data_IF_974403172749
#
_entry.id   IF_974403172749
#
_cell.length_a   1.000
_cell.length_b   1.000
_cell.length_c   1.000
_cell.angle_alpha   90.00
_cell.angle_beta   90.00
_cell.angle_gamma   90.00
#
_symmetry.space_group_name_H-M   'P 1'
#
loop_
_entity.id
_entity.type
_entity.pdbx_description
1 polymer ?
#
# COMPACT_ATOMS: atom_id res chain seq x y z
N UNK A 1 -9.91 10.17 -1.86
CA UNK A 1 -10.74 11.15 -0.88
C UNK A 1 -9.91 12.62 -0.93
N UNK A 2 -10.75 13.25 -1.31
CA UNK A 2 -10.51 15.18 -0.95
C UNK A 2 -10.55 15.45 0.06
N UNK A 3 -9.92 16.62 0.51
CA UNK A 3 -10.28 17.87 1.41
C UNK A 3 -11.61 17.99 1.12
N UNK A 4 -12.49 18.48 2.44
CA UNK A 4 -13.47 19.37 1.76
C UNK A 4 -13.65 20.67 2.59
N UNK A 5 -12.87 20.85 3.28
CA UNK A 5 -12.76 22.37 4.27
C UNK A 5 -11.16 22.75 3.81
N UNK A 6 -11.11 24.54 4.09
CA UNK A 6 -10.19 25.18 3.50
C UNK A 6 -8.67 25.23 4.37
N UNK A 7 -8.82 24.40 5.70
CA UNK A 7 -7.99 23.83 6.49
C UNK A 7 -7.11 22.47 5.62
N UNK A 8 -7.57 21.69 5.06
CA UNK A 8 -7.55 20.49 4.20
C UNK A 8 -7.48 19.31 5.49
N UNK A 9 -8.95 19.43 6.16
CA UNK A 9 -9.66 18.30 6.36
C UNK A 9 -10.79 18.06 5.72
N UNK A 10 -11.26 16.89 6.11
CA UNK A 10 -12.37 16.03 5.39
C UNK A 10 -13.55 15.70 6.46
N UNK A 11 -15.14 16.46 6.05
CA UNK A 11 -15.58 16.23 6.63
C UNK A 11 -16.90 15.38 5.89
N UNK A 12 -17.27 14.43 5.93
CA UNK A 12 -18.39 13.76 5.21
C UNK A 12 -19.66 14.34 4.71
N UNK A 13 -19.84 13.93 3.64
CA UNK A 13 -21.07 14.78 2.79
C UNK A 13 -21.07 16.24 2.29
N UNK A 14 -19.28 17.06 2.59
CA UNK A 14 -19.32 18.26 2.39
C UNK A 14 -18.49 18.06 0.19
N UNK A 15 -18.79 18.77 -0.25
CA UNK A 15 -18.08 18.67 -1.57
C UNK A 15 -16.88 19.17 -1.17
N UNK A 16 -15.56 18.43 -2.47
CA UNK A 16 -14.24 18.78 -2.34
C UNK A 16 -14.27 20.26 -1.99
N UNK A 17 -13.13 20.83 -1.43
CA UNK A 17 -12.89 22.22 -0.97
C UNK A 17 -12.04 22.60 -2.37
N UNK A 18 -12.62 23.56 -3.12
CA UNK A 18 -11.64 24.10 -4.06
C UNK A 18 -10.89 25.17 -3.55
N UNK A 19 -9.80 24.98 -3.72
CA UNK A 19 -8.76 25.76 -3.31
C UNK A 19 -8.20 26.90 -4.49
N UNK A 20 -8.15 26.81 -5.51
CA UNK A 20 -7.94 27.51 -6.87
C UNK A 20 -8.43 27.16 -7.83
N UNK A 21 -9.16 28.12 -8.74
CA UNK A 21 -9.06 27.39 -10.41
C UNK A 21 -8.28 28.96 -11.37
N UNK A 22 -8.79 28.36 -13.03
CA UNK A 22 -8.14 29.64 -13.42
C UNK A 22 -8.22 28.75 -14.81
N UNK A 23 -7.29 29.49 -16.05
CA UNK A 23 -7.35 29.43 -17.10
C UNK A 23 -5.98 29.27 -17.73
N UNK A 24 -5.62 28.21 -17.99
CA UNK A 24 -4.15 28.09 -18.60
C UNK A 24 -4.04 29.06 -19.93
N UNK A 25 -2.63 29.65 -19.82
CA UNK A 25 -2.60 31.17 -20.73
C UNK A 25 -2.01 30.28 -21.60
N UNK A 26 -1.05 29.49 -22.07
CA UNK A 26 0.03 28.66 -23.14
C UNK A 26 -0.01 27.20 -22.75
N UNK A 27 -0.33 26.84 -23.84
CA UNK A 27 0.25 25.27 -24.13
C UNK A 27 1.55 25.33 -23.89
N UNK A 28 2.19 24.43 -23.29
CA UNK A 28 3.37 23.74 -22.72
C UNK A 28 3.15 22.19 -22.98
N UNK A 29 4.41 21.48 -22.53
CA UNK A 29 4.97 20.28 -22.95
C UNK A 29 4.00 19.68 -21.24
N UNK A 30 3.82 18.15 -21.14
CA UNK A 30 3.65 17.15 -20.35
C UNK A 30 4.06 17.53 -18.85
N UNK A 31 3.50 17.58 -17.71
CA UNK A 31 4.37 17.65 -16.04
C UNK A 31 4.41 19.61 -16.34
N UNK A 32 3.93 20.43 -17.07
CA UNK A 32 3.84 22.04 -17.12
C UNK A 32 2.46 22.26 -17.15
N UNK A 33 1.57 23.86 -16.56
CA UNK A 33 0.95 24.26 -16.61
C UNK A 33 1.17 25.80 -16.45
N UNK A 34 1.11 26.56 -17.21
CA UNK A 34 0.60 27.69 -17.10
C UNK A 34 -0.12 29.12 -17.38
N UNK A 35 -0.29 29.67 -15.87
CA UNK A 35 -1.32 30.80 -16.15
C UNK A 35 -0.93 32.13 -16.02
N UNK A 36 -0.01 32.89 -16.87
CA UNK A 36 0.26 34.04 -16.37
C UNK A 36 -0.71 35.12 -15.77
N UNK A 37 -2.27 34.57 -15.81
CA UNK A 37 -2.51 36.03 -15.08
C UNK A 37 -2.43 35.64 -13.54
N UNK A 38 -1.94 34.87 -13.05
CA UNK A 38 -1.96 33.99 -11.45
C UNK A 38 -0.65 35.00 -10.82
N UNK A 39 -0.51 35.06 -9.50
CA UNK A 39 0.76 35.42 -8.92
C UNK A 39 0.59 34.78 -7.74
N UNK A 40 1.07 33.23 -7.92
CA UNK A 40 1.13 32.50 -6.55
C UNK A 40 2.37 32.28 -5.82
N UNK A 41 2.36 32.69 -4.46
CA UNK A 41 3.62 31.99 -3.80
C UNK A 41 4.76 30.68 -4.33
N UNK A 42 5.55 31.13 -4.29
CA UNK A 42 6.79 29.84 -4.77
C UNK A 42 6.06 28.29 -3.87
N UNK A 43 6.49 27.14 -4.75
CA UNK A 43 6.06 26.41 -3.97
C UNK A 43 4.52 26.00 -2.65
N UNK A 44 3.52 27.15 -3.01
CA UNK A 44 2.23 27.29 -2.08
C UNK A 44 1.36 26.22 -2.34
N UNK A 45 1.79 25.18 -3.82
CA UNK A 45 0.74 23.93 -4.20
C UNK A 45 1.73 22.90 -4.10
N UNK A 46 2.30 22.87 -3.68
CA UNK A 46 3.05 21.65 -3.59
C UNK A 46 2.22 20.42 -2.74
N UNK A 47 2.19 19.49 -3.25
CA UNK A 47 1.08 18.19 -2.29
C UNK A 47 -0.34 18.02 -2.70
N UNK A 48 -0.49 19.71 -3.49
CA UNK A 48 -1.98 19.80 -4.09
C UNK A 48 -1.92 18.68 -5.39
N UNK A 49 -3.17 18.63 -5.91
CA UNK A 49 -3.25 18.68 -7.26
C UNK A 49 -4.22 19.11 -8.12
N UNK A 50 -3.68 19.49 -9.48
CA UNK A 50 -4.50 19.92 -10.49
C UNK A 50 -5.16 18.84 -11.27
N UNK A 51 -6.20 19.81 -11.87
CA UNK A 51 -7.19 18.62 -12.57
C UNK A 51 -7.46 19.66 -13.60
N UNK A 52 -7.53 19.16 -14.89
CA UNK A 52 -7.84 19.60 -16.15
C UNK A 52 -9.80 19.61 -15.59
N UNK A 53 -10.54 20.56 -15.95
CA UNK A 53 -12.21 21.14 -15.78
C UNK A 53 -12.28 21.12 -17.01
N UNK A 54 -11.78 21.57 -18.25
CA UNK A 54 -12.45 21.42 -19.47
C UNK A 54 -13.16 20.15 -19.98
N UNK A 55 -14.23 20.27 -20.08
CA UNK A 55 -15.25 19.64 -21.07
C UNK A 55 -14.72 18.72 -22.32
N UNK A 56 -14.22 19.64 -23.07
CA UNK A 56 -13.87 19.83 -24.53
C UNK A 56 -12.26 19.13 -24.39
N UNK A 57 -11.83 19.33 -23.29
CA UNK A 57 -10.18 18.86 -23.04
C UNK A 57 -10.31 17.51 -23.17
N UNK A 58 -9.08 16.78 -24.01
CA UNK A 58 -9.15 15.08 -23.89
C UNK A 58 -8.74 14.46 -22.74
N UNK A 59 -7.63 15.48 -21.54
CA UNK A 59 -7.43 14.80 -20.43
C UNK A 59 -8.79 15.23 -19.80
N UNK A 60 -9.70 15.79 -20.09
CA UNK A 60 -11.41 16.35 -18.92
C UNK A 60 -11.41 15.13 -17.58
N UNK A 61 -11.32 16.02 -16.75
CA UNK A 61 -11.41 15.23 -15.19
C UNK A 61 -9.95 14.42 -15.06
N UNK A 62 -9.36 14.83 -15.38
CA UNK A 62 -7.25 14.08 -15.02
C UNK A 62 -6.87 14.85 -14.39
N UNK A 63 -6.12 14.54 -13.51
CA UNK A 63 -5.17 15.26 -12.60
C UNK A 63 -4.06 14.52 -11.98
N UNK A 64 -3.21 15.54 -11.19
CA UNK A 64 -1.91 15.18 -11.33
C UNK A 64 -1.71 15.59 -9.80
N UNK A 65 -0.52 14.88 -9.23
CA UNK A 65 0.29 16.04 -7.60
C UNK A 65 0.95 16.83 -8.50
N UNK A 66 0.80 18.02 -7.52
CA UNK A 66 1.73 19.07 -7.91
C UNK A 66 3.16 19.21 -7.04
N UNK A 67 4.18 18.98 -7.98
CA UNK A 67 5.64 18.95 -7.39
C UNK A 67 6.99 20.71 -7.16
N UNK A 68 6.15 21.25 -7.74
CA UNK A 68 6.80 22.54 -7.52
C UNK A 68 5.55 23.36 -8.23
N UNK A 69 6.01 24.73 -7.55
CA UNK A 69 5.17 25.73 -9.03
C UNK A 69 6.59 27.02 -8.92
N UNK A 70 5.83 27.86 -9.52
CA UNK A 70 6.48 29.51 -9.27
C UNK A 70 5.28 30.48 -9.05
N UNK A 71 5.46 31.91 -9.76
CA UNK A 71 4.00 32.65 -9.59
C UNK A 71 2.75 32.41 -10.43
N UNK A 72 3.43 31.62 -11.70
CA UNK A 72 2.61 31.85 -12.54
C UNK A 72 2.62 30.12 -13.39
N UNK A 73 3.45 29.11 -12.71
CA UNK A 73 3.72 28.15 -13.42
C UNK A 73 3.57 26.57 -12.52
N UNK A 74 2.69 25.61 -12.59
CA UNK A 74 3.03 24.63 -11.89
C UNK A 74 3.41 23.19 -12.45
N UNK A 75 4.36 22.80 -11.71
CA UNK A 75 4.55 21.82 -12.36
C UNK A 75 4.24 20.64 -11.74
N UNK A 76 3.83 19.59 -12.31
CA UNK A 76 3.44 18.29 -11.62
C UNK A 76 3.67 16.88 -12.22
N UNK A 77 3.67 15.86 -11.41
CA UNK A 77 3.90 14.94 -12.02
C UNK A 77 3.45 14.33 -13.30
N UNK A 78 4.10 13.72 -13.85
CA UNK A 78 3.73 13.76 -15.54
C UNK A 78 3.69 11.98 -15.85
N UNK A 79 2.70 11.25 -16.20
CA UNK A 79 2.34 9.97 -16.29
C UNK A 79 2.49 9.54 -17.63
N UNK A 80 3.15 8.74 -18.54
CA UNK A 80 3.65 8.83 -20.02
C UNK A 80 2.84 7.28 -20.94
N UNK A 81 2.48 6.01 -20.01
CA UNK A 81 2.91 5.01 -20.32
C UNK A 81 1.11 4.97 -21.27
N UNK A 82 0.04 5.91 -21.31
CA UNK A 82 -1.30 6.07 -21.71
C UNK A 82 -2.19 4.87 -21.50
N UNK A 83 -1.40 3.92 -20.47
CA UNK A 83 -2.56 3.08 -19.51
C UNK A 83 -3.87 3.27 -19.12
N UNK A 84 -3.55 4.72 -18.40
CA UNK A 84 -5.10 5.30 -17.91
C UNK A 84 -5.73 6.08 -17.86
N UNK A 85 -5.86 6.09 -19.84
CA UNK A 85 -6.80 6.92 -20.44
C UNK A 85 -5.54 8.46 -21.37
N UNK A 86 -6.32 9.48 -21.70
CA UNK A 86 -5.44 10.58 -22.03
C UNK A 86 -4.18 11.06 -20.86
N UNK A 87 -2.82 11.43 -21.39
CA UNK A 87 -1.94 12.26 -20.73
C UNK A 87 -2.11 13.55 -20.09
N UNK A 88 -2.42 13.87 -18.74
CA UNK A 88 -2.79 15.29 -18.72
C UNK A 88 -1.69 15.80 -18.95
N UNK A 89 -2.16 16.76 -20.18
CA UNK A 89 -1.44 17.79 -20.94
C UNK A 89 -2.54 19.38 -21.09
N UNK A 90 -2.19 20.24 -20.95
CA UNK A 90 -3.36 21.30 -20.86
C UNK A 90 -3.03 22.46 -21.86
N UNK A 91 -3.83 22.63 -23.02
CA UNK A 91 -3.84 23.96 -23.90
C UNK A 91 -3.86 24.75 -23.57
N UNK A 92 -3.47 25.76 -24.00
CA UNK A 92 -4.05 27.30 -24.00
C UNK A 92 -5.66 27.25 -24.26
N UNK A 93 -6.18 27.95 -23.43
CA UNK A 93 -8.10 27.67 -22.93
C UNK A 93 -8.16 27.15 -21.85
N UNK A 94 -7.98 25.86 -21.84
CA UNK A 94 -8.97 24.97 -20.97
C UNK A 94 -8.48 25.46 -19.40
N UNK A 95 -9.97 25.35 -18.64
CA UNK A 95 -10.03 25.15 -17.01
C UNK A 95 -9.47 24.36 -16.58
N UNK A 96 -8.88 24.66 -15.28
CA UNK A 96 -8.36 23.75 -14.41
C UNK A 96 -8.96 24.37 -12.99
N UNK A 97 -8.64 23.12 -12.01
CA UNK A 97 -8.91 23.20 -10.77
C UNK A 97 -7.97 22.63 -9.80
N UNK A 98 -7.23 22.94 -8.39
CA UNK A 98 -6.91 22.66 -8.06
C UNK A 98 -7.37 22.28 -6.10
N UNK A 99 -7.20 20.86 -6.22
CA UNK A 99 -7.84 20.50 -4.56
C UNK A 99 -6.89 19.73 -4.07
N UNK A 100 -6.94 19.89 -3.02
CA UNK A 100 -5.90 18.74 -2.45
C UNK A 100 -6.80 17.40 -1.88
N UNK A 101 -5.97 16.54 -2.12
CA UNK A 101 -6.28 14.86 -1.89
C UNK A 101 -5.43 14.65 -0.43
N UNK A 102 -6.42 14.11 0.31
CA UNK A 102 -5.95 13.46 1.29
C UNK A 102 -5.15 11.66 1.62
N UNK A 103 -6.00 10.85 0.84
CA UNK A 103 -6.03 9.34 0.43
C UNK A 103 -6.31 9.28 -1.28
N UNK A 104 -5.64 8.35 -1.21
CA UNK A 104 -6.11 7.50 -3.01
C UNK A 104 -6.74 5.98 -2.66
N UNK A 105 -7.24 5.44 -3.75
CA UNK A 105 -7.74 4.25 -3.54
C UNK A 105 -6.37 3.28 -3.64
N UNK A 106 -6.70 2.59 -2.82
CA UNK A 106 -5.43 1.04 -2.74
C UNK A 106 -4.20 2.10 -2.60
N UNK A 107 -4.15 3.28 -1.56
CA UNK A 107 -2.78 3.82 -0.83
C UNK A 107 -2.72 2.89 0.37
N UNK A 108 -0.93 2.58 0.38
CA UNK A 108 -0.75 1.19 1.59
C UNK A 108 -0.91 2.22 2.71
N UNK A 109 -1.36 1.55 3.71
CA UNK A 109 -1.67 1.85 5.23
C UNK A 109 -3.25 2.08 5.32
N UNK A 110 -3.89 1.52 4.24
CA UNK A 110 -5.70 1.90 4.20
C UNK A 110 -6.20 0.74 3.92
N UNK A 111 -6.03 -0.47 4.63
CA UNK A 111 -6.82 -1.54 4.58
C UNK A 111 -8.31 -1.70 4.29
N UNK A 112 -8.88 -1.19 5.28
CA UNK A 112 -10.03 -1.59 5.67
C UNK A 112 -11.08 -0.52 5.59
N UNK A 113 -12.44 -0.69 4.52
CA UNK A 113 -13.11 0.15 3.75
C UNK A 113 -14.13 -0.52 3.58
N UNK A 114 -15.26 0.19 3.07
CA UNK A 114 -16.56 -0.05 1.83
C UNK A 114 -16.32 -1.13 1.35
N UNK A 115 -17.33 -2.04 0.88
CA UNK A 115 -17.03 -3.03 -0.36
C UNK A 115 -17.62 -1.85 -1.51
N UNK A 116 -16.23 -1.81 -2.45
CA UNK A 116 -16.54 -1.45 -4.21
C UNK A 116 -17.15 -2.27 -4.85
N UNK A 117 -18.04 -2.13 -5.67
CA UNK A 117 -18.27 -3.42 -6.49
C UNK A 117 -19.16 -2.47 -7.77
N UNK A 118 -19.07 -3.69 -9.00
CA UNK A 118 -19.41 -3.05 -10.31
C UNK A 118 -17.73 -2.72 -11.25
N UNK A 119 -18.46 -2.11 -12.46
CA UNK A 119 -17.03 -2.80 -13.60
C UNK A 119 -16.75 -1.40 -14.06
N UNK A 120 -17.64 -0.55 -14.28
CA UNK A 120 -17.21 1.24 -14.38
C UNK A 120 -18.05 1.92 -14.34
N UNK A 121 -18.52 3.33 -13.32
CA UNK A 121 -17.55 3.78 -12.68
C UNK A 121 -17.82 2.32 -11.28
N UNK A 122 -16.84 1.89 -10.52
CA UNK A 122 -17.21 1.51 -9.29
C UNK A 122 -18.01 1.91 -8.43
N UNK A 123 -18.81 1.37 -7.69
CA UNK A 123 -19.99 2.07 -6.43
C UNK A 123 -18.81 1.80 -5.34
N UNK A 124 -19.53 2.85 -4.21
CA UNK A 124 -18.92 2.18 -2.37
C UNK A 124 -20.84 1.48 -2.56
N UNK A 125 -20.83 0.34 -2.20
CA UNK A 125 -21.96 0.07 -1.52
C UNK A 125 -22.55 0.50 -0.44
N UNK A 126 -21.97 0.94 1.00
CA UNK A 126 -22.39 1.62 1.82
C UNK A 126 -23.57 3.11 1.53
N UNK A 127 -22.63 3.72 0.19
CA UNK A 127 -22.96 5.04 -0.24
C UNK A 127 -24.08 5.11 -1.29
N UNK A 128 -24.13 3.69 -1.95
CA UNK A 128 -24.87 3.40 -2.91
C UNK A 128 -24.60 4.23 -4.22
N UNK A 129 -23.39 4.99 -4.46
CA UNK A 129 -23.03 5.56 -5.48
C UNK A 129 -21.10 5.30 -5.66
N UNK A 130 -21.29 6.81 -6.89
CA UNK A 130 -19.24 6.32 -6.87
C UNK A 130 -19.02 7.78 -5.06
N UNK A 131 -18.18 6.64 -4.43
CA UNK A 131 -17.94 7.80 -3.35
C UNK A 131 -16.39 6.60 -2.65
N UNK A 132 -16.35 7.90 -1.89
CA UNK A 132 -14.94 7.21 -1.43
C UNK A 132 -15.54 5.88 -0.19
N UNK A 133 -14.32 4.91 -0.25
CA UNK A 133 -14.64 3.73 0.27
C UNK A 133 -14.73 3.60 2.08
N UNK A 134 -14.26 4.64 2.60
CA UNK A 134 -14.05 4.91 3.93
C UNK A 134 -13.06 4.17 4.86
N UNK A 135 -11.87 4.49 3.94
CA UNK A 135 -10.70 3.68 4.18
C UNK A 135 -10.22 3.67 5.24
N UNK A 136 -9.61 3.27 6.31
CA UNK A 136 -9.63 3.61 7.61
C UNK A 136 -8.16 3.44 7.40
N UNK A 137 -7.16 4.38 8.41
CA UNK A 137 -5.75 4.02 8.86
C UNK A 137 -5.54 2.38 9.48
N UNK A 138 -4.96 1.80 8.58
CA UNK A 138 -4.42 0.47 8.98
C UNK A 138 -2.45 0.32 8.60
N UNK A 139 -2.09 1.13 9.76
CA UNK A 139 -0.25 1.96 9.21
C UNK A 139 0.59 0.42 9.01
N UNK A 140 1.06 0.24 7.61
CA UNK A 140 2.16 -0.53 7.66
C UNK A 140 3.43 -0.46 8.06
N UNK A 141 3.51 -1.53 8.57
CA UNK A 141 5.01 -1.29 9.66
C UNK A 141 6.16 -1.92 9.57
N UNK A 142 7.22 -1.98 9.61
CA UNK A 142 8.64 -2.76 8.97
C UNK A 142 9.59 -2.22 10.15
N UNK A 143 10.34 -3.31 10.71
CA UNK A 143 11.37 -3.63 12.05
C UNK A 143 12.29 -4.66 11.31
N UNK A 144 13.62 -4.47 11.97
CA UNK A 144 14.47 -5.40 11.64
C UNK A 144 14.75 -6.25 10.28
N UNK A 145 14.57 -5.40 9.52
CA UNK A 145 14.50 -5.23 8.34
C UNK A 145 16.28 -4.81 7.85
N UNK A 146 17.58 -5.20 8.23
CA UNK A 146 18.28 -5.14 7.88
C UNK A 146 19.28 -5.80 6.95
N UNK A 147 20.18 -4.66 6.69
CA UNK A 147 21.49 -5.12 5.79
C UNK A 147 22.74 -5.59 6.05
N UNK A 148 22.83 -6.91 6.22
CA UNK A 148 23.54 -7.58 6.75
C UNK A 148 24.91 -7.34 7.22
N UNK A 149 25.66 -6.54 5.93
CA UNK A 149 26.83 -6.17 5.60
C UNK A 149 27.30 -4.69 6.76
N UNK A 150 26.37 -3.67 6.71
CA UNK A 150 26.55 -2.33 7.03
C UNK A 150 25.49 -2.29 8.57
N UNK A 151 24.64 -3.03 8.91
CA UNK A 151 23.56 -3.27 10.25
C UNK A 151 22.59 -1.67 9.51
N UNK A 152 22.54 -1.60 8.40
CA UNK A 152 21.31 -0.91 8.01
C UNK A 152 19.97 -1.13 8.04
N UNK A 153 19.19 -0.16 8.62
CA UNK A 153 17.71 -0.85 8.42
C UNK A 153 17.14 -0.23 7.55
N UNK A 154 16.03 -0.76 6.47
CA UNK A 154 15.70 -0.51 5.47
C UNK A 154 13.83 -0.85 6.06
N UNK A 155 13.15 0.06 5.33
CA UNK A 155 11.36 0.34 5.23
C UNK A 155 11.32 0.60 4.16
N UNK A 156 9.81 1.39 4.75
CA UNK A 156 8.98 1.61 3.74
C UNK A 156 9.21 3.30 3.43
N UNK A 157 9.21 3.66 1.68
CA UNK A 157 9.29 5.00 1.05
C UNK A 157 8.18 5.20 0.09
N UNK A 158 7.75 6.40 -0.01
CA UNK A 158 7.28 6.87 -1.01
C UNK A 158 7.48 8.41 -1.50
N UNK A 159 7.28 8.47 -2.62
CA UNK A 159 7.58 9.84 -3.37
C UNK A 159 6.00 10.57 -3.33
N UNK A 160 5.24 10.11 -2.57
CA UNK A 160 3.39 10.21 -3.28
C UNK A 160 3.16 11.12 -1.42
N UNK A 161 2.70 12.04 -2.33
CA UNK A 161 2.32 13.57 -0.81
C UNK A 161 1.57 12.76 0.17
N UNK A 162 0.28 11.83 -0.32
CA UNK A 162 -0.55 11.33 0.52
C UNK A 162 -0.05 10.01 1.17
N UNK A 163 1.24 9.79 1.01
CA UNK A 163 1.87 8.08 1.49
C UNK A 163 2.60 9.05 2.90
N UNK A 164 2.32 8.95 4.51
CA UNK A 164 3.24 9.66 5.41
C UNK A 164 3.61 8.81 6.21
N UNK A 165 4.78 8.92 6.49
CA UNK A 165 5.42 8.32 7.32
C UNK A 165 4.91 8.64 8.97
N UNK A 166 4.56 8.06 9.81
CA UNK A 166 4.12 8.26 11.06
C UNK A 166 2.36 8.41 10.84
N UNK A 167 1.97 7.96 9.90
CA UNK A 167 0.98 8.04 9.69
C UNK A 167 0.13 6.21 8.53
N UNK A 168 0.74 6.24 7.75
CA UNK A 168 0.22 5.04 6.71
C UNK A 168 1.22 4.33 6.66
N UNK A 169 2.87 4.58 7.75
CA UNK A 169 3.79 3.78 7.05
C UNK A 169 4.38 4.10 8.68
N UNK A 170 5.37 2.87 9.19
CA UNK A 170 6.41 3.07 10.62
C UNK A 170 7.33 2.52 10.10
N UNK A 171 8.84 3.00 10.22
CA UNK A 171 10.01 1.84 10.27
C UNK A 171 10.41 2.50 11.09
N UNK A 172 10.09 1.45 12.07
CA UNK A 172 10.42 1.08 13.44
C UNK A 172 12.29 0.82 13.66
N UNK A 173 12.87 0.49 13.09
CA UNK A 173 14.68 -0.20 12.42
C UNK A 173 14.74 -1.01 12.88
N UNK A 174 16.22 -1.10 13.58
CA UNK A 174 16.47 -2.31 14.24
C UNK A 174 16.86 -2.70 15.91
N UNK A 175 17.12 -3.45 15.83
CA UNK A 175 17.46 -4.30 17.57
C UNK A 175 16.57 -4.90 18.39
N UNK A 176 15.61 -4.75 17.65
CA UNK A 176 14.06 -5.85 18.42
C UNK A 176 14.94 -7.10 18.64
N UNK A 177 14.04 -8.07 19.44
CA UNK A 177 14.51 -9.52 19.64
C UNK A 177 13.84 -10.47 19.02
N UNK A 178 14.46 -11.03 18.34
CA UNK A 178 14.33 -12.01 17.62
C UNK A 178 12.75 -12.50 17.93
N UNK A 179 11.60 -13.20 16.61
CA UNK A 179 10.75 -13.72 17.07
C UNK A 179 9.53 -12.97 17.89
N UNK A 180 10.15 -11.63 18.33
CA UNK A 180 9.13 -10.55 19.33
C UNK A 180 8.46 -9.85 18.08
N UNK A 181 7.48 -9.23 18.50
CA UNK A 181 6.36 -8.02 18.62
C UNK A 181 6.76 -6.87 19.05
N UNK A 182 7.81 -5.81 17.90
CA UNK A 182 7.96 -4.50 18.38
C UNK A 182 6.59 -4.12 19.78
N UNK A 183 6.70 -2.81 20.56
CA UNK A 183 5.61 -2.81 21.17
C UNK A 183 4.48 -2.16 20.66
N UNK A 184 5.52 -1.31 19.54
CA UNK A 184 4.39 -0.06 19.16
C UNK A 184 3.50 -0.55 18.25
N UNK A 185 3.95 -1.89 17.54
CA UNK A 185 2.70 -2.49 16.90
C UNK A 185 2.09 -3.25 17.59
N UNK A 186 1.73 -3.61 18.30
CA UNK A 186 1.40 -4.25 19.79
C UNK A 186 0.29 -3.76 19.82
N UNK A 187 0.50 -1.89 20.33
CA UNK A 187 -0.11 -1.28 20.55
C UNK A 187 -0.59 -0.35 19.58
N UNK A 188 -0.78 -0.39 18.23
CA UNK A 188 -1.19 0.01 17.13
C UNK A 188 -2.40 -1.20 16.74
N UNK A 189 -2.07 -2.53 16.53
CA UNK A 189 -2.86 -3.80 15.71
C UNK A 189 -3.15 -4.52 17.13
N UNK A 190 -4.13 -3.74 17.96
CA UNK A 190 -5.07 -4.29 18.55
C UNK A 190 -6.20 -5.20 18.01
N UNK A 191 -6.96 -5.66 18.92
CA UNK A 191 -8.14 -7.02 18.21
C UNK A 191 -9.18 -6.10 18.32
N UNK A 192 -9.31 -4.74 18.69
CA UNK A 192 -10.38 -4.59 18.16
C UNK A 192 -10.03 -3.91 16.58
N UNK A 193 -8.75 -3.55 16.54
CA UNK A 193 -8.66 -3.28 14.96
C UNK A 193 -8.99 -4.13 14.22
N UNK A 194 -8.15 -5.00 14.25
CA UNK A 194 -8.09 -6.06 13.55
C UNK A 194 -9.02 -7.12 13.67
N UNK A 195 -9.73 -7.34 14.52
CA UNK A 195 -10.26 -8.93 15.01
C UNK A 195 -9.56 -9.66 15.71
N UNK A 196 -8.18 -9.74 16.13
CA UNK A 196 -7.45 -9.98 16.83
C UNK A 196 -6.09 -9.72 17.18
N UNK A 197 -5.48 -10.20 18.14
CA UNK A 197 -4.54 -9.48 18.48
C UNK A 197 -3.00 -9.64 17.54
N UNK A 198 -2.37 -8.98 17.12
CA UNK A 198 -1.30 -9.26 16.49
C UNK A 198 -0.11 -9.64 18.37
N UNK A 199 0.21 -10.68 18.18
CA UNK A 199 0.28 -11.32 19.27
C UNK A 199 1.80 -11.84 19.14
N UNK A 200 2.97 -11.94 17.59
CA UNK A 200 4.02 -12.19 17.33
C UNK A 200 4.28 -12.25 15.87
N UNK A 201 4.85 -12.52 15.52
CA UNK A 201 5.32 -12.76 14.02
C UNK A 201 4.57 -14.55 13.70
N UNK A 202 4.01 -14.21 12.14
CA UNK A 202 3.41 -15.29 11.82
C UNK A 202 4.56 -16.86 11.77
N UNK A 203 3.80 -17.50 12.40
CA UNK A 203 4.96 -19.06 12.49
C UNK A 203 4.17 -19.82 10.71
N UNK A 204 4.71 -20.13 9.74
CA UNK A 204 4.30 -20.71 9.02
C UNK A 204 3.77 -22.11 9.34
N UNK A 205 2.87 -23.04 8.98
CA UNK A 205 1.58 -22.58 8.76
C UNK A 205 0.62 -22.22 8.25
N UNK A 206 -0.30 -21.34 7.71
CA UNK A 206 -1.33 -20.66 8.34
C UNK A 206 -3.00 -21.83 8.80
N UNK A 207 -3.26 -21.10 9.39
CA UNK A 207 -5.27 -22.05 10.36
C UNK A 207 -6.04 -21.65 8.89
N UNK A 208 -6.14 -21.41 8.05
CA UNK A 208 -6.95 -20.96 6.67
C UNK A 208 -6.84 -22.43 6.01
N UNK A 209 -5.97 -23.26 6.01
CA UNK A 209 -5.97 -24.81 5.89
C UNK A 209 -6.70 -25.35 6.55
N UNK A 210 -8.12 -26.04 6.40
CA UNK A 210 -8.69 -26.86 7.56
C UNK A 210 -8.30 -28.33 7.32
N UNK A 211 -6.66 -28.78 6.70
CA UNK A 211 -6.23 -29.91 6.74
C UNK A 211 -4.73 -30.09 6.43
N UNK A 212 -3.61 -28.55 7.19
CA UNK A 212 -2.63 -28.63 6.65
C UNK A 212 -2.09 -29.06 7.97
N UNK A 213 -1.14 -30.64 7.94
CA UNK A 213 -0.32 -30.55 9.19
C UNK A 213 0.33 -29.57 9.91
N UNK A 214 0.26 -29.52 11.26
CA UNK A 214 1.26 -28.49 12.04
C UNK A 214 2.60 -29.14 11.94
N UNK A 215 3.63 -28.19 11.35
CA UNK A 215 5.03 -28.89 11.11
C UNK A 215 5.62 -29.10 12.47
N UNK A 216 6.45 -30.09 12.51
CA UNK A 216 6.32 -30.97 14.15
C UNK A 216 7.71 -30.43 14.14
N UNK A 217 8.34 -30.07 15.63
CA UNK A 217 9.81 -30.33 15.90
C UNK A 217 9.95 -31.92 15.80
N UNK A 218 10.77 -32.41 15.46
CA UNK A 218 11.20 -33.27 15.23
C UNK A 218 12.20 -34.20 16.20
N UNK A 219 13.27 -32.80 16.11
CA UNK A 219 14.60 -32.35 17.04
C UNK A 219 14.76 -31.87 18.54
N UNK A 220 13.78 -31.41 18.87
CA UNK A 220 13.23 -30.54 19.77
C UNK A 220 14.21 -29.32 19.82
N UNK A 221 14.36 -28.52 18.77
CA UNK A 221 15.13 -27.45 18.67
C UNK A 221 14.57 -25.58 18.81
N UNK A 222 13.06 -25.99 18.66
CA UNK A 222 12.11 -25.42 19.15
C UNK A 222 11.58 -24.42 17.29
N UNK A 223 11.96 -25.38 16.26
CA UNK A 223 11.95 -24.71 15.01
C UNK A 223 10.99 -26.10 14.30
N UNK A 224 9.77 -25.60 13.36
CA UNK A 224 9.07 -26.65 12.47
C UNK A 224 10.23 -27.23 11.70
N UNK A 225 10.25 -28.45 11.56
CA UNK A 225 10.28 -29.61 10.82
C UNK A 225 9.74 -30.12 9.96
N UNK A 226 10.11 -30.62 9.08
CA UNK A 226 9.17 -31.14 7.35
C UNK A 226 9.77 -32.91 7.05
N UNK A 227 8.67 -33.45 7.37
CA UNK A 227 8.60 -34.87 6.96
C UNK A 227 8.13 -34.80 5.48
N UNK A 228 8.86 -35.18 4.61
CA UNK A 228 9.01 -35.30 3.12
C UNK A 228 9.11 -36.91 2.74
N UNK A 229 7.96 -36.91 1.38
CA UNK A 229 7.78 -38.52 1.09
C UNK A 229 7.74 -38.17 -0.36
N UNK A 230 8.39 -39.21 -0.64
CA UNK A 230 8.41 -39.07 -2.19
C UNK A 230 8.08 -40.37 -2.84
N UNK A 231 6.63 -40.59 -3.28
CA UNK A 231 5.54 -41.31 -4.27
C UNK A 231 6.52 -42.05 -5.14
N UNK A 232 7.43 -42.03 -5.34
CA UNK A 232 7.89 -42.77 -6.63
C UNK A 232 8.99 -43.35 -6.07
N UNK A 233 9.72 -42.88 -5.27
CA UNK A 233 10.74 -43.60 -4.83
C UNK A 233 10.42 -44.63 -3.54
N UNK A 234 9.27 -43.92 -2.93
CA UNK A 234 8.75 -44.09 -1.24
C UNK A 234 9.93 -44.11 -0.40
N UNK A 235 10.32 -43.25 -0.70
CA UNK A 235 12.08 -42.59 0.30
C UNK A 235 11.38 -41.64 1.47
N UNK A 236 10.91 -41.75 2.29
CA UNK A 236 11.19 -40.82 3.50
C UNK A 236 11.83 -39.73 4.09
N UNK A 237 12.16 -38.93 4.21
CA UNK A 237 13.12 -37.58 4.62
C UNK A 237 12.66 -36.55 5.48
N UNK A 238 13.14 -36.33 7.03
CA UNK A 238 13.00 -35.41 7.74
C UNK A 238 13.91 -34.33 7.43
N UNK A 239 13.40 -33.26 6.67
CA UNK A 239 13.71 -31.90 6.94
C UNK A 239 14.25 -31.19 8.10
N UNK A 240 15.53 -30.89 8.92
CA UNK A 240 15.39 -29.52 9.60
C UNK A 240 15.33 -28.02 9.49
N UNK A 241 14.67 -27.45 9.67
CA UNK A 241 14.53 -26.46 8.86
C UNK A 241 14.90 -24.71 10.45
N UNK A 242 15.15 -23.75 9.80
CA UNK A 242 15.75 -22.46 10.62
C UNK A 242 15.13 -21.29 9.40
N UNK A 243 13.65 -21.56 9.83
CA UNK A 243 12.67 -20.89 8.39
C UNK A 243 12.39 -21.46 7.43
N UNK A 244 12.94 -20.88 6.47
CA UNK A 244 12.94 -20.79 5.12
C UNK A 244 14.39 -21.34 4.43
N UNK A 245 15.10 -22.22 5.68
CA UNK A 245 16.82 -22.43 4.98
C UNK A 245 16.60 -24.10 5.73
N UNK A 246 17.14 -24.84 5.10
CA UNK A 246 17.57 -26.64 5.36
C UNK A 246 18.91 -26.63 6.01
N UNK A 247 18.84 -26.75 7.79
CA UNK A 247 19.77 -27.06 8.27
C UNK A 247 20.71 -28.23 8.49
N UNK A 248 19.65 -29.04 8.12
CA UNK A 248 20.10 -30.90 8.39
C UNK A 248 19.23 -31.73 8.03
N UNK A 249 19.59 -32.77 7.49
CA UNK A 249 18.38 -33.83 7.24
C UNK A 249 18.68 -35.47 8.23
N UNK A 250 17.44 -36.24 7.87
CA UNK A 250 17.82 -37.67 8.63
C UNK A 250 16.81 -38.06 7.56
N UNK A 251 17.79 -39.25 6.75
CA UNK A 251 16.62 -40.22 5.73
C UNK A 251 15.86 -41.12 6.69
N UNK A 252 14.68 -41.11 6.58
CA UNK A 252 13.28 -42.37 7.29
C UNK A 252 14.02 -43.88 6.51
N UNK A 253 12.65 -44.44 6.56
CA UNK A 253 12.78 -45.99 6.26
C UNK A 253 12.14 -45.66 4.48
N UNK A 254 12.44 -46.66 3.66
CA UNK A 254 11.79 -46.33 2.36
C UNK A 254 10.66 -47.23 2.84
N UNK A 255 8.88 -46.54 2.38
CA UNK A 255 7.65 -47.82 2.68
C UNK A 255 7.72 -48.54 1.79
N UNK A 256 7.14 -49.58 2.07
CA UNK A 256 6.54 -50.96 1.65
C UNK A 256 5.43 -50.20 0.90
N UNK A 257 5.49 -51.58 -0.68
CA UNK A 257 4.05 -51.53 -1.43
C UNK A 257 2.69 -51.44 -0.63
N UNK A 258 1.78 -50.88 -0.14
CA UNK A 258 0.72 -50.65 0.20
C UNK A 258 0.44 -50.27 1.26
N UNK A 259 1.72 -49.52 1.58
CA UNK A 259 1.82 -48.46 2.60
C UNK A 259 2.10 -46.92 3.02
N UNK A 260 1.32 -46.29 3.63
CA UNK A 260 1.39 -44.81 3.04
C UNK A 260 1.80 -44.26 4.77
N UNK A 261 2.15 -42.93 4.14
CA UNK A 261 2.90 -41.72 4.88
C UNK A 261 1.17 -41.36 5.80
N UNK A 262 1.46 -41.84 7.19
CA UNK A 262 0.28 -41.10 8.55
C UNK A 262 1.49 -40.02 9.27
N UNK A 263 0.19 -38.98 9.12
CA UNK A 263 0.56 -37.85 10.51
C UNK A 263 -0.08 -38.08 11.50
N UNK A 264 0.15 -38.27 12.87
CA UNK A 264 -0.66 -37.96 13.83
C UNK A 264 -1.57 -37.42 13.77
#
# INVERSE_FOLDING_TARGET
MNATEGNGTYVEGHAPHLYESGTVSTTAAGGVMIDKSKSWARNQWVGYSVRNSNPSAAPYKEGSYIIANTATTLTYWFYTSGDRGPALVFDAGDSYEIHKVLSVLDQPGRGKGDLASGQSPPVNRAANRQFWTHELVEPSMSWNNVFTSTNAAYGFGSDMPTALQGRDYYNLGAGFPANTTPPAVASTYTAALNGVDYVGPFVYPHPLVSSASVPTDVNGDGKPDYLLYNPTTRQTVIWYLNNDVLIGHAFGPTLWFGWSLVAP
#
